data_IF_829283677072
#
_entry.id   IF_829283677072
#
_cell.length_a   1.000
_cell.length_b   1.000
_cell.length_c   1.000
_cell.angle_alpha   90.00
_cell.angle_beta   90.00
_cell.angle_gamma   90.00
#
_symmetry.space_group_name_H-M   'P 1'
#
loop_
_entity.id
_entity.type
_entity.pdbx_description
1 polymer ?
#
# COMPACT_ATOMS: atom_id res chain seq x y z
N UNK A 1 8.78 4.18 20.52
CA UNK A 1 9.58 4.18 21.65
C UNK A 1 8.99 3.19 22.52
N UNK A 2 9.65 2.64 23.22
CA UNK A 2 9.11 1.33 24.36
C UNK A 2 8.78 1.91 25.19
N UNK A 3 7.37 2.13 25.30
CA UNK A 3 6.61 2.76 26.65
C UNK A 3 6.39 1.50 27.75
N UNK A 4 7.49 1.99 28.92
CA UNK A 4 7.39 0.85 30.13
C UNK A 4 6.70 1.38 31.54
N UNK A 5 6.23 0.36 31.88
CA UNK A 5 5.87 0.74 33.52
C UNK A 5 4.42 2.03 33.83
N UNK A 6 5.23 3.10 34.54
CA UNK A 6 3.96 4.18 34.36
C UNK A 6 3.81 5.00 33.67
N UNK A 7 4.87 5.26 32.39
CA UNK A 7 4.61 6.08 31.17
C UNK A 7 3.61 5.09 30.57
N UNK A 8 3.54 3.75 30.10
CA UNK A 8 2.11 3.03 29.40
C UNK A 8 1.30 3.01 30.12
N UNK A 9 1.34 3.07 31.34
CA UNK A 9 -0.16 3.26 31.69
C UNK A 9 -0.83 4.92 31.85
N UNK A 10 0.06 5.86 32.40
CA UNK A 10 -0.02 7.23 31.80
C UNK A 10 -0.77 7.45 30.18
N UNK A 11 -0.02 7.00 29.52
CA UNK A 11 -0.44 6.86 28.14
C UNK A 11 -2.05 5.72 27.36
N UNK A 12 -2.21 4.95 28.13
CA UNK A 12 -3.33 4.14 28.22
C UNK A 12 -4.59 5.27 29.13
N UNK A 13 -4.00 5.51 29.75
CA UNK A 13 -5.17 6.57 30.38
C UNK A 13 -5.76 7.33 29.78
N UNK A 14 -4.77 8.68 28.97
CA UNK A 14 -4.97 9.31 28.34
C UNK A 14 -5.82 9.08 26.85
N UNK A 15 -5.59 8.19 26.57
CA UNK A 15 -6.18 7.20 25.66
C UNK A 15 -7.57 6.92 25.95
N UNK A 16 -7.72 6.87 27.15
CA UNK A 16 -9.03 6.36 27.71
C UNK A 16 -9.20 4.76 27.50
N UNK A 17 -8.17 3.70 27.32
CA UNK A 17 -8.61 2.79 26.80
C UNK A 17 -9.34 1.86 28.34
N UNK A 18 -10.27 1.14 27.83
CA UNK A 18 -11.19 0.77 28.52
C UNK A 18 -11.00 -0.68 29.20
N UNK A 19 -10.63 -1.41 30.58
CA UNK A 19 -10.20 -2.57 31.00
C UNK A 19 -8.48 -2.41 31.33
N UNK A 20 -7.97 -1.08 31.13
CA UNK A 20 -6.70 -1.26 31.02
C UNK A 20 -6.06 -1.56 32.57
N UNK A 21 -6.74 -1.72 33.84
CA UNK A 21 -6.36 -2.49 34.45
C UNK A 21 -6.46 -3.70 35.49
N UNK A 22 -6.84 -4.43 34.09
CA UNK A 22 -7.18 -5.98 33.67
C UNK A 22 -5.76 -6.55 32.78
N UNK A 23 -5.25 -5.86 32.19
CA UNK A 23 -4.57 -6.13 30.90
C UNK A 23 -3.45 -6.39 31.50
N UNK A 24 -2.22 -7.62 30.97
CA UNK A 24 -1.21 -7.45 30.89
C UNK A 24 -0.29 -6.32 30.45
N UNK A 25 1.18 -6.08 31.15
CA UNK A 25 1.81 -5.09 30.19
C UNK A 25 2.33 -5.60 28.62
N UNK A 26 1.99 -6.70 28.31
CA UNK A 26 1.98 -6.58 26.47
C UNK A 26 0.75 -6.56 26.01
N UNK A 27 -0.12 -7.00 26.58
CA UNK A 27 -1.59 -6.59 26.22
C UNK A 27 -2.17 -4.66 26.30
N UNK A 28 -1.27 -4.10 27.75
CA UNK A 28 -1.64 -2.65 27.19
C UNK A 28 -0.52 -2.36 26.51
N UNK A 29 0.43 -2.46 26.18
CA UNK A 29 1.46 -2.01 25.22
C UNK A 29 0.86 -2.48 23.88
N UNK A 30 0.32 -2.96 23.57
CA UNK A 30 -0.12 -3.77 22.02
C UNK A 30 -1.99 -2.30 21.62
N UNK A 31 -2.56 -2.66 22.97
CA UNK A 31 -3.82 -1.74 23.15
C UNK A 31 -3.37 -0.21 23.09
N UNK A 32 -2.13 0.13 23.64
CA UNK A 32 -1.29 1.68 23.45
C UNK A 32 -1.41 1.90 22.55
N UNK A 33 -0.50 1.60 21.44
CA UNK A 33 -0.02 1.05 20.32
C UNK A 33 -1.30 1.17 18.96
N UNK A 34 -2.43 0.48 19.41
CA UNK A 34 -3.07 0.52 18.07
C UNK A 34 -4.13 1.65 18.54
N UNK A 35 -4.73 2.17 20.44
CA UNK A 35 -4.95 3.05 20.36
C UNK A 35 -4.33 4.76 20.02
N UNK A 36 -2.88 4.75 19.89
CA UNK A 36 -1.83 5.77 19.42
C UNK A 36 -1.82 5.62 17.99
N UNK A 37 -2.49 4.84 17.29
CA UNK A 37 -2.52 5.13 16.04
C UNK A 37 -3.12 5.76 15.54
N UNK A 38 -2.60 6.90 14.60
CA UNK A 38 -3.13 8.24 14.58
C UNK A 38 -4.48 8.06 13.72
N UNK A 39 -5.70 8.80 14.02
CA UNK A 39 -6.49 8.82 12.60
C UNK A 39 -6.34 9.54 11.92
N UNK A 40 -4.92 9.22 11.25
CA UNK A 40 -4.33 10.08 9.99
C UNK A 40 -5.83 10.11 9.21
N UNK A 41 -5.52 11.59 8.07
CA UNK A 41 -6.45 11.98 7.61
C UNK A 41 -5.82 11.28 6.39
N UNK A 42 -6.89 10.58 5.10
CA UNK A 42 -6.97 10.26 4.12
C UNK A 42 -6.86 11.28 2.86
N UNK A 43 -5.54 11.48 2.11
CA UNK A 43 -5.43 12.37 1.27
C UNK A 43 -5.53 11.46 -0.45
N UNK A 44 -5.60 12.35 -1.07
CA UNK A 44 -5.45 11.70 -2.47
C UNK A 44 -4.02 11.21 -2.80
N UNK A 45 -3.92 10.27 -3.77
CA UNK A 45 -2.76 9.69 -3.76
C UNK A 45 -2.70 8.86 -4.90
N UNK A 46 -3.48 9.12 -6.09
CA UNK A 46 -3.74 8.19 -7.08
C UNK A 46 -2.61 8.79 -7.97
N UNK A 47 -2.03 7.51 -8.62
CA UNK A 47 -0.85 7.53 -9.21
C UNK A 47 0.58 7.94 -8.34
N UNK A 48 0.73 8.09 -6.96
CA UNK A 48 1.62 8.69 -6.29
C UNK A 48 1.72 7.54 -4.68
N UNK A 49 1.12 6.31 -4.88
CA UNK A 49 1.23 5.46 -3.87
C UNK A 49 3.28 4.59 -3.97
N UNK A 50 3.24 4.93 -2.76
CA UNK A 50 4.98 4.15 -2.28
C UNK A 50 4.73 2.91 -1.77
N UNK A 51 5.64 2.24 -1.48
CA UNK A 51 6.04 1.04 -0.39
C UNK A 51 5.52 1.84 0.85
N UNK A 52 5.40 0.82 2.17
CA UNK A 52 5.11 1.71 3.33
C UNK A 52 3.78 2.63 3.38
N UNK A 53 3.00 2.72 2.49
CA UNK A 53 1.98 3.66 2.52
C UNK A 53 0.77 2.88 2.86
N UNK A 54 -0.28 3.49 3.79
CA UNK A 54 -1.46 2.35 4.32
C UNK A 54 -2.47 3.36 3.14
N UNK A 55 -2.94 2.17 1.97
CA UNK A 55 -3.86 3.31 1.04
C UNK A 55 -5.45 2.71 1.36
N UNK A 56 -5.88 3.40 0.50
CA UNK A 56 -7.65 2.96 0.17
C UNK A 56 -8.12 3.04 -1.18
N UNK A 57 -8.26 1.85 -1.76
CA UNK A 57 -8.48 1.51 -3.12
C UNK A 57 -9.89 0.82 -3.57
N UNK A 58 -10.52 1.55 -4.37
CA UNK A 58 -11.82 0.64 -4.84
C UNK A 58 -11.27 -0.50 -6.20
N UNK A 59 -11.58 -1.50 -6.19
CA UNK A 59 -11.60 -2.15 -7.74
C UNK A 59 -13.12 -2.64 -7.68
N UNK A 60 -12.90 -3.32 -9.67
CA UNK A 60 -13.89 -3.73 -10.04
C UNK A 60 -13.58 -5.60 -9.37
N UNK A 61 -14.69 -6.08 -9.93
CA UNK A 61 -14.84 -7.45 -9.18
C UNK A 61 -15.15 -7.96 -10.84
N UNK A 62 -14.16 -8.83 -11.18
CA UNK A 62 -14.86 -9.72 -12.43
C UNK A 62 -15.29 -11.75 -12.39
N UNK A 63 -16.25 -11.89 -12.86
CA UNK A 63 -16.23 -13.27 -13.33
C UNK A 63 -16.81 -13.57 -14.35
N UNK A 64 -17.20 -14.82 -14.66
CA UNK A 64 -17.54 -15.15 -16.05
C UNK A 64 -16.16 -16.07 -16.82
N UNK A 65 -15.98 -16.42 -18.28
CA UNK A 65 -14.76 -16.97 -18.40
C UNK A 65 -13.97 -15.67 -19.07
N UNK A 66 -12.88 -16.17 -19.21
CA UNK A 66 -11.61 -15.42 -19.41
C UNK A 66 -12.10 -14.89 -21.15
N UNK A 67 -12.70 -15.73 -22.04
CA UNK A 67 -13.25 -15.15 -22.87
C UNK A 67 -14.55 -14.10 -23.09
N UNK A 68 -15.10 -14.42 -21.88
CA UNK A 68 -16.64 -13.69 -21.81
C UNK A 68 -16.57 -13.17 -19.98
N UNK A 69 -15.75 -12.12 -20.07
CA UNK A 69 -15.89 -11.88 -18.66
C UNK A 69 -16.80 -11.05 -18.19
N UNK A 70 -17.18 -11.20 -17.17
CA UNK A 70 -18.57 -10.30 -16.56
C UNK A 70 -18.25 -9.83 -15.44
N UNK A 71 -18.46 -8.08 -15.72
CA UNK A 71 -18.55 -7.44 -14.51
C UNK A 71 -19.59 -7.83 -13.07
N UNK A 72 -19.28 -7.67 -11.97
CA UNK A 72 -20.52 -8.37 -10.89
C UNK A 72 -20.44 -7.35 -9.66
N UNK A 73 -19.40 -6.65 -9.69
CA UNK A 73 -19.70 -5.22 -8.84
C UNK A 73 -18.27 -4.71 -8.52
N UNK A 74 -17.80 -4.23 -7.24
CA UNK A 74 -16.54 -3.67 -6.58
C UNK A 74 -16.55 -3.82 -4.90
N UNK A 75 -15.44 -3.85 -4.72
CA UNK A 75 -14.87 -3.98 -3.17
C UNK A 75 -13.88 -2.81 -3.38
N UNK A 76 -13.89 -2.23 -2.13
CA UNK A 76 -12.94 -1.14 -1.17
C UNK A 76 -11.95 -1.94 -0.53
N UNK A 77 -10.84 -1.95 -0.58
CA UNK A 77 -9.94 -2.04 0.11
C UNK A 77 -8.52 -0.92 0.83
N UNK A 78 -8.65 -1.92 1.87
CA UNK A 78 -7.60 -0.97 2.42
C UNK A 78 -6.35 -1.76 3.10
N UNK A 79 -5.46 -1.25 2.83
CA UNK A 79 -3.78 -2.03 2.47
C UNK A 79 -2.98 -1.64 3.03
N UNK A 80 -1.72 -2.20 3.32
CA UNK A 80 -0.13 -1.72 3.38
C UNK A 80 0.46 -1.85 2.36
N UNK A 81 0.99 -1.16 1.67
CA UNK A 81 2.03 -1.45 0.47
C UNK A 81 3.15 -2.43 1.00
N UNK A 82 3.72 -3.46 0.83
CA UNK A 82 4.84 -4.09 1.46
C UNK A 82 5.52 -3.38 0.17
N UNK A 83 5.65 -3.60 -1.08
CA UNK A 83 6.68 -3.40 -2.25
C UNK A 83 6.31 -2.92 -3.09
N UNK A 84 6.50 -2.43 -4.54
CA UNK A 84 6.32 -1.96 -5.31
C UNK A 84 7.51 -2.28 -6.70
N UNK A 85 6.73 -2.24 -8.23
CA UNK A 85 8.14 -3.06 -8.80
C UNK A 85 7.27 -2.62 -10.15
N UNK A 86 8.55 -1.84 -11.02
CA UNK A 86 8.31 -1.65 -12.58
C UNK A 86 9.12 -3.09 -12.96
N UNK A 87 7.87 -3.63 -13.92
CA UNK A 87 8.60 -4.73 -14.54
C UNK A 87 9.70 -4.24 -15.95
N UNK A 88 10.58 -4.33 -16.12
CA UNK A 88 11.79 -3.52 -16.76
C UNK A 88 11.30 -3.89 -18.50
N UNK A 89 10.81 -4.79 -18.86
CA UNK A 89 10.17 -5.07 -20.02
C UNK A 89 8.87 -4.88 -20.22
N UNK A 90 7.90 -4.75 -19.71
CA UNK A 90 6.85 -4.04 -20.23
C UNK A 90 6.23 -3.04 -19.27
N UNK A 91 6.41 -2.25 -18.75
CA UNK A 91 5.85 -1.23 -17.41
C UNK A 91 5.48 -1.55 -17.05
N UNK A 92 5.00 -2.93 -16.49
CA UNK A 92 3.76 -3.20 -15.45
C UNK A 92 4.16 -2.23 -14.00
N UNK A 93 3.42 -1.84 -13.29
CA UNK A 93 3.40 -1.11 -12.23
C UNK A 93 2.94 -2.20 -11.31
N UNK A 94 3.43 -2.79 -10.91
CA UNK A 94 2.93 -3.62 -9.70
C UNK A 94 2.79 -3.19 -8.11
N UNK A 95 1.59 -3.89 -7.19
CA UNK A 95 2.13 -3.73 -5.91
C UNK A 95 1.62 -4.66 -5.06
N UNK A 96 2.60 -5.52 -3.95
CA UNK A 96 2.87 -6.03 -3.16
C UNK A 96 2.29 -5.40 -1.84
N UNK A 97 0.62 -5.82 -1.78
CA UNK A 97 -0.54 -5.28 -0.86
C UNK A 97 -0.89 -6.41 0.41
N UNK A 98 -0.72 -5.93 1.56
CA UNK A 98 -1.67 -6.56 2.66
C UNK A 98 -2.48 -6.38 2.86
N UNK A 99 -3.53 -6.79 3.06
CA UNK A 99 -4.97 -6.02 3.57
C UNK A 99 -5.49 -6.36 4.74
N UNK A 100 -5.57 -4.97 5.21
CA UNK A 100 -6.05 -4.56 6.88
C UNK A 100 -7.29 -4.97 7.09
N UNK A 101 -8.21 -4.14 6.07
CA UNK A 101 -9.66 -4.35 5.71
C UNK A 101 -10.00 -4.35 4.42
N UNK A 102 -11.39 -5.10 3.93
CA UNK A 102 -11.62 -5.17 2.61
C UNK A 102 -13.53 -5.17 2.71
N UNK A 103 -13.95 -4.56 2.17
CA UNK A 103 -15.49 -4.36 2.06
C UNK A 103 -16.51 -4.31 0.56
N UNK A 104 -17.12 -4.54 0.51
CA UNK A 104 -18.22 -4.40 -0.72
C UNK A 104 -18.02 -6.27 -1.77
N UNK A 105 -18.58 -6.59 -2.86
CA UNK A 105 -18.46 -7.71 -3.06
C UNK A 105 -16.86 -8.87 -3.10
N UNK A 106 -17.47 -10.11 -3.00
CA UNK A 106 -15.94 -11.36 -2.49
C UNK A 106 -14.57 -10.02 -1.59
N UNK A 107 -15.63 -9.58 -0.30
CA UNK A 107 -14.02 -8.97 0.33
C UNK A 107 -13.53 -10.11 0.35
N UNK A 108 -11.77 -9.53 1.06
CA UNK A 108 -10.46 -10.58 0.73
C UNK A 108 -10.60 -10.53 2.36
N UNK A 109 -10.27 -11.35 3.21
CA UNK A 109 -10.25 -11.66 4.17
C UNK A 109 -8.86 -10.83 4.73
N UNK A 110 -8.73 -9.95 6.08
CA UNK A 110 -7.56 -9.16 6.30
C UNK A 110 -6.22 -10.08 7.18
N UNK A 111 -5.17 -9.40 6.86
CA UNK A 111 -4.05 -9.88 6.84
C UNK A 111 -3.36 -10.77 4.95
N UNK A 112 -4.30 -11.09 4.41
CA UNK A 112 -3.91 -11.52 2.77
C UNK A 112 -2.52 -10.74 2.27
N UNK A 113 -1.82 -11.58 1.52
CA UNK A 113 -1.00 -10.98 0.84
C UNK A 113 -1.62 -11.01 -0.55
N UNK A 114 -1.69 -9.90 -1.14
CA UNK A 114 -2.27 -9.73 -2.30
C UNK A 114 -1.54 -8.88 -3.28
N UNK A 115 -1.25 -9.15 -5.06
CA UNK A 115 -0.47 -8.53 -5.91
C UNK A 115 -1.74 -8.10 -7.10
N UNK A 116 -1.44 -7.00 -7.18
CA UNK A 116 -2.16 -5.72 -7.85
C UNK A 116 -1.58 -4.98 -8.85
N UNK A 117 -2.31 -4.93 -10.08
CA UNK A 117 -1.00 -3.76 -11.01
C UNK A 117 -2.00 -2.40 -10.66
N UNK A 118 -0.88 -1.67 -10.80
CA UNK A 118 -1.13 -0.16 -10.06
C UNK A 118 -2.30 0.26 -11.14
N UNK A 119 -2.54 0.31 -12.09
CA UNK A 119 -3.94 0.54 -13.20
C UNK A 119 -5.44 0.06 -12.72
N UNK A 120 -4.89 -1.02 -12.07
CA UNK A 120 -6.35 -1.20 -10.91
C UNK A 120 -6.36 -0.66 -9.73
N UNK A 121 -5.14 -0.61 -9.37
CA UNK A 121 -5.68 0.47 -7.51
C UNK A 121 -5.60 1.47 -8.24
N UNK A 122 -5.23 2.10 -8.92
CA UNK A 122 -5.34 3.85 -9.38
C UNK A 122 -6.94 4.21 -10.14
N UNK A 123 -7.70 2.88 -10.93
CA UNK A 123 -8.84 3.42 -11.64
C UNK A 123 -10.05 4.32 -11.21
N UNK A 124 -10.42 3.80 -9.85
CA UNK A 124 -11.33 4.34 -9.48
C UNK A 124 -10.72 5.46 -8.03
N UNK A 125 -9.58 5.94 -8.33
CA UNK A 125 -8.64 6.64 -7.09
C UNK A 125 -8.25 6.01 -6.40
N UNK A 126 -7.45 6.52 -5.71
CA UNK A 126 -6.88 6.07 -4.69
C UNK A 126 -5.90 7.12 -3.29
N UNK A 127 -6.25 6.74 -2.09
CA UNK A 127 -5.91 7.58 -1.01
C UNK A 127 -5.34 6.96 -0.33
N UNK A 128 -4.12 7.29 0.60
CA UNK A 128 -3.30 7.18 1.89
C UNK A 128 -4.07 7.60 2.89
N UNK A 129 -3.30 7.03 3.83
CA UNK A 129 -3.03 7.73 5.20
C UNK A 129 -2.05 8.86 5.06
N UNK A 130 -1.27 9.94 5.94
CA UNK A 130 -0.34 10.38 5.79
C UNK A 130 0.28 9.55 7.02
N UNK A 131 1.54 9.64 6.92
CA UNK A 131 2.68 9.02 7.54
C UNK A 131 2.75 10.09 8.97
N UNK A 132 3.15 9.37 10.01
CA UNK A 132 3.54 9.89 11.12
C UNK A 132 4.68 11.07 10.90
N UNK A 133 5.67 10.80 9.89
CA UNK A 133 6.52 10.96 9.06
C UNK A 133 6.64 11.65 7.98
N UNK A 134 5.87 12.18 7.26
CA UNK A 134 5.95 12.84 5.93
C UNK A 134 7.29 12.92 5.10
N UNK A 135 8.53 13.46 5.96
CA UNK A 135 9.76 13.32 5.08
C UNK A 135 10.38 11.97 4.78
N UNK A 136 10.37 10.87 5.80
CA UNK A 136 10.67 9.38 5.71
C UNK A 136 9.85 8.79 4.76
N UNK A 137 8.05 9.32 4.19
CA UNK A 137 7.65 9.05 3.05
C UNK A 137 7.95 9.49 1.87
N UNK A 138 8.52 10.95 1.74
CA UNK A 138 9.66 11.08 0.71
C UNK A 138 10.76 10.81 0.36
N UNK A 139 11.21 10.25 1.42
CA UNK A 139 12.63 9.14 0.84
C UNK A 139 12.43 8.28 0.15
N UNK A 140 11.35 7.57 0.87
CA UNK A 140 10.67 6.29 0.10
C UNK A 140 10.07 6.53 -1.53
N UNK A 141 9.95 7.03 -1.62
CA UNK A 141 8.77 8.02 -2.73
C UNK A 141 10.20 8.61 -3.59
N UNK A 142 11.41 8.98 -3.57
CA UNK A 142 12.34 9.01 -4.19
C UNK A 142 13.20 8.18 -4.42
N UNK A 143 13.61 7.25 -3.48
CA UNK A 143 14.25 6.20 -3.98
C UNK A 143 13.31 5.24 -4.97
N UNK A 144 11.77 5.21 -4.84
CA UNK A 144 10.87 4.59 -5.54
C UNK A 144 11.31 5.62 -7.30
N UNK A 145 11.12 6.49 -7.39
CA UNK A 145 11.19 7.14 -8.48
C UNK A 145 12.79 6.95 -9.44
N UNK A 146 14.10 7.14 -8.47
CA UNK A 146 15.21 6.43 -8.51
C UNK A 146 15.37 5.20 -9.56
N UNK A 147 14.61 4.46 -9.10
CA UNK A 147 14.40 3.07 -9.36
C UNK A 147 13.87 3.03 -10.77
N UNK A 148 13.06 3.79 -10.72
CA UNK A 148 11.80 4.06 -11.74
C UNK A 148 12.42 4.37 -13.48
N UNK A 149 13.31 5.44 -12.62
CA UNK A 149 13.53 6.12 -13.79
C UNK A 149 15.17 5.25 -14.45
N UNK A 150 15.75 4.63 -13.91
CA UNK A 150 17.19 3.66 -13.86
C UNK A 150 16.50 2.55 -14.93
N UNK A 151 15.34 2.04 -14.72
CA UNK A 151 14.33 1.31 -15.70
C UNK A 151 14.35 1.40 -16.98
N UNK A 152 13.43 2.62 -16.64
CA UNK A 152 13.34 3.50 -18.11
C UNK A 152 14.56 3.77 -18.77
N UNK A 153 15.12 4.00 -18.27
CA UNK A 153 16.91 4.44 -18.98
C UNK A 153 17.52 3.13 -19.39
N UNK A 154 17.38 2.18 -19.11
CA UNK A 154 17.47 0.45 -19.35
C UNK A 154 17.00 -0.05 -20.43
N UNK A 155 15.43 0.40 -20.38
CA UNK A 155 14.64 -0.13 -21.23
C UNK A 155 15.04 1.11 -22.77
N UNK A 156 15.31 2.07 -23.00
CA UNK A 156 15.62 2.83 -24.09
C UNK A 156 17.30 2.43 -24.24
N UNK A 157 18.24 2.26 -23.55
CA UNK A 157 19.20 1.73 -23.97
C UNK A 157 19.07 0.24 -24.72
N UNK A 158 18.42 -0.50 -24.63
CA UNK A 158 17.76 -2.06 -24.80
C UNK A 158 17.54 -1.91 -26.02
N UNK A 159 16.22 -0.91 -26.32
CA UNK A 159 15.58 -0.67 -27.74
C UNK A 159 16.43 0.46 -28.58
N UNK A 160 17.64 1.31 -28.43
CA UNK A 160 18.22 1.58 -29.17
C UNK A 160 19.14 0.83 -29.85
N UNK A 161 19.87 -0.41 -28.64
CA UNK A 161 20.41 -1.49 -29.74
C UNK A 161 19.86 -2.66 -30.53
N UNK A 162 18.76 -2.80 -30.27
CA UNK A 162 17.55 -3.48 -30.77
C UNK A 162 17.55 -2.86 -32.38
N UNK A 163 16.86 -1.74 -32.27
CA UNK A 163 17.22 -0.66 -33.57
C UNK A 163 17.90 -0.58 -34.24
N UNK A 164 19.26 -0.51 -33.67
CA UNK A 164 20.56 -0.41 -34.60
C UNK A 164 21.47 -2.11 -35.10
N UNK A 165 20.28 -3.08 -34.46
CA UNK A 165 20.95 -4.20 -35.18
C UNK A 165 20.09 -4.62 -35.96
N UNK A 166 18.74 -3.43 -36.33
CA UNK A 166 17.63 -4.20 -37.49
C UNK A 166 18.13 -3.01 -38.46
N UNK A 167 18.66 -1.88 -38.22
CA UNK A 167 18.58 -1.07 -39.41
C UNK A 167 20.65 -1.16 -39.73
N UNK A 168 21.22 -2.14 -39.94
CA UNK A 168 22.01 -2.43 -40.79
C UNK A 168 21.83 -3.48 -41.85
N UNK A 169 21.27 -2.79 -43.08
CA UNK A 169 21.66 -2.92 -44.54
C UNK A 169 23.07 -3.10 -44.53
#
# INVERSE_FOLDING_TARGET
>A
MNLTGKALRDRAAQLKIRGRSKMTADELRAAVLAASAPDTPWVEATGNVAAGDTIRFTEDVWGGSRRRPRHLGQRTIIARVLKDSYGAQRQQHTFTLQVIESTGLESIAAGTVLRRKGRNVYRHGTERRLWQDEQARREALAEKHLRGDAARTSRRRRRDRDRRREGGW
#
